data_IF_392750583774
#
_entry.id   IF_392750583774
#
_cell.length_a   1.000
_cell.length_b   1.000
_cell.length_c   1.000
_cell.angle_alpha   90.00
_cell.angle_beta   90.00
_cell.angle_gamma   90.00
#
_symmetry.space_group_name_H-M   'P 1'
#
loop_
_entity.id
_entity.type
_entity.pdbx_description
1 polymer ?
#
# COMPACT_ATOMS: atom_id res chain seq x y z
N UNK A 1 -6.52 66.94 5.32
CA UNK A 1 -5.99 65.78 5.19
C UNK A 1 -5.84 65.08 3.98
N UNK A 2 -4.75 65.35 2.96
CA UNK A 2 -5.28 65.33 1.96
C UNK A 2 -4.42 63.42 1.94
N UNK A 3 -5.60 62.92 1.23
CA UNK A 3 -5.16 61.08 1.61
C UNK A 3 -3.97 60.75 -0.05
N UNK A 4 -2.96 59.71 0.67
CA UNK A 4 -2.06 59.69 -0.28
C UNK A 4 -2.26 59.30 -1.85
N UNK A 5 -1.59 59.47 -3.01
CA UNK A 5 -2.32 59.29 -3.86
C UNK A 5 -2.13 57.80 -4.33
N UNK A 6 -3.02 57.19 -4.67
CA UNK A 6 -3.67 55.57 -5.29
C UNK A 6 -2.23 54.70 -5.71
N UNK A 7 -1.94 55.53 -6.70
CA UNK A 7 -0.20 55.77 -7.87
C UNK A 7 1.00 55.46 -6.99
N UNK A 8 0.90 56.27 -5.88
CA UNK A 8 2.40 56.11 -4.91
C UNK A 8 2.22 55.12 -4.33
N UNK A 9 1.10 54.90 -3.36
CA UNK A 9 1.13 52.84 -3.06
C UNK A 9 0.99 52.09 -3.57
N UNK A 10 0.56 52.29 -5.06
CA UNK A 10 0.95 50.98 -5.96
C UNK A 10 2.11 50.85 -6.35
N UNK A 11 2.93 52.02 -6.98
CA UNK A 11 4.61 52.11 -6.73
C UNK A 11 5.21 51.41 -5.66
N UNK A 12 5.10 52.16 -4.18
CA UNK A 12 5.71 51.66 -3.55
C UNK A 12 5.24 49.76 -3.06
N UNK A 13 4.10 49.62 -3.51
CA UNK A 13 4.21 47.51 -3.63
C UNK A 13 4.95 47.36 -4.81
N UNK A 14 4.74 47.57 -5.77
CA UNK A 14 5.73 47.39 -6.83
C UNK A 14 7.07 47.50 -7.09
N UNK A 15 7.57 48.25 -5.65
CA UNK A 15 8.93 48.35 -5.41
C UNK A 15 9.23 47.71 -4.19
N UNK A 16 8.32 47.10 -3.72
CA UNK A 16 8.52 46.21 -2.26
C UNK A 16 8.43 45.04 -2.86
N UNK A 17 7.36 44.32 -3.95
CA UNK A 17 7.51 43.05 -4.45
C UNK A 17 8.97 42.90 -5.35
N UNK A 18 9.54 43.93 -5.63
CA UNK A 18 11.16 43.64 -5.92
C UNK A 18 12.35 43.70 -4.99
N UNK A 19 11.81 43.90 -3.68
CA UNK A 19 12.85 43.74 -2.99
C UNK A 19 12.76 42.90 -1.83
N UNK A 20 12.10 41.73 -2.31
CA UNK A 20 12.25 40.28 -1.36
C UNK A 20 13.39 39.44 -2.13
N UNK A 21 14.50 38.62 -1.16
CA UNK A 21 14.98 37.69 -1.64
C UNK A 21 14.60 36.49 -2.86
N UNK A 22 13.71 36.77 -3.16
CA UNK A 22 12.73 35.66 -4.18
C UNK A 22 13.14 36.63 -5.69
N UNK A 23 13.49 37.21 -6.00
CA UNK A 23 13.90 38.01 -7.33
C UNK A 23 14.83 37.62 -7.48
N UNK A 24 15.23 36.18 -7.58
CA UNK A 24 16.37 35.08 -8.29
C UNK A 24 15.67 33.84 -8.87
N UNK A 25 15.79 34.15 -9.91
CA UNK A 25 15.64 32.99 -10.82
C UNK A 25 15.46 31.71 -10.10
N UNK A 26 14.80 30.99 -9.45
CA UNK A 26 15.16 29.76 -8.92
C UNK A 26 15.22 28.92 -9.48
N UNK A 27 16.04 27.87 -9.94
CA UNK A 27 16.54 27.10 -11.28
C UNK A 27 15.44 26.32 -11.30
N UNK A 28 14.40 26.07 -10.05
CA UNK A 28 12.98 24.70 -9.95
C UNK A 28 12.02 25.75 -8.88
N UNK A 29 10.97 25.56 -9.07
CA UNK A 29 9.43 26.15 -8.52
C UNK A 29 9.33 25.54 -6.88
N UNK A 30 9.35 25.76 -6.05
CA UNK A 30 9.37 25.56 -4.61
C UNK A 30 8.60 24.52 -4.25
N UNK A 31 7.59 24.01 -4.87
CA UNK A 31 6.78 22.70 -4.55
C UNK A 31 7.48 20.98 -5.17
N UNK A 32 8.19 21.91 -6.33
CA UNK A 32 8.71 20.44 -6.78
C UNK A 32 10.02 20.12 -5.82
N UNK A 33 10.66 20.45 -5.06
CA UNK A 33 11.33 20.33 -4.13
C UNK A 33 10.60 19.59 -2.79
N UNK A 34 9.26 19.50 -2.35
CA UNK A 34 8.40 19.79 -1.38
C UNK A 34 7.80 18.27 -1.87
N UNK A 35 7.66 18.07 -3.38
CA UNK A 35 7.27 16.85 -3.91
C UNK A 35 8.24 15.67 -3.82
N UNK A 36 9.25 16.16 -4.51
CA UNK A 36 10.52 15.15 -4.32
C UNK A 36 10.86 14.94 -3.09
N UNK A 37 10.94 15.73 -1.97
CA UNK A 37 11.29 14.99 0.02
C UNK A 37 10.20 14.20 -0.21
N UNK A 38 8.87 14.59 -0.44
CA UNK A 38 7.29 13.63 0.25
C UNK A 38 7.95 12.24 -0.60
N UNK A 39 8.37 12.51 -1.98
CA UNK A 39 8.32 10.88 -2.70
C UNK A 39 9.59 10.22 -1.85
N UNK A 40 10.71 10.73 -1.62
CA UNK A 40 11.84 9.94 -1.17
C UNK A 40 11.74 9.34 0.27
N UNK A 41 11.04 10.51 1.40
CA UNK A 41 10.38 10.00 2.26
C UNK A 41 9.71 8.57 2.19
N UNK A 42 8.32 8.31 1.33
CA UNK A 42 7.56 7.57 0.99
C UNK A 42 7.86 6.12 0.30
N UNK A 43 9.30 6.31 -0.61
CA UNK A 43 10.06 5.64 -0.87
C UNK A 43 11.12 4.68 0.11
N UNK A 44 11.58 5.50 0.89
CA UNK A 44 12.74 4.85 2.03
C UNK A 44 11.35 4.13 2.65
N UNK A 45 10.24 4.83 3.65
CA UNK A 45 10.30 3.82 4.33
C UNK A 45 9.36 2.48 3.84
N UNK A 46 8.82 2.59 2.34
CA UNK A 46 8.35 1.87 2.13
C UNK A 46 9.63 -0.02 1.86
N UNK A 47 10.97 1.12 1.49
CA UNK A 47 11.89 0.20 1.28
C UNK A 47 12.27 -0.93 3.06
N UNK A 48 12.15 0.22 3.50
CA UNK A 48 12.46 -0.31 5.42
C UNK A 48 11.04 -1.44 5.50
N UNK A 49 10.19 -1.23 5.13
CA UNK A 49 8.94 -2.32 5.18
C UNK A 49 8.61 -2.89 4.67
N UNK A 50 9.71 -3.26 3.42
CA UNK A 50 10.22 -4.79 2.44
C UNK A 50 10.96 -5.10 3.23
N UNK A 51 12.31 -4.94 3.85
CA UNK A 51 13.01 -5.50 4.21
C UNK A 51 12.33 -5.97 5.19
N UNK A 52 11.69 -5.35 6.75
CA UNK A 52 11.59 -5.86 7.78
C UNK A 52 10.26 -7.20 7.71
N UNK A 53 9.36 -7.31 6.48
CA UNK A 53 9.23 -8.24 6.32
C UNK A 53 9.56 -9.21 5.52
N UNK A 54 10.61 -8.95 4.73
CA UNK A 54 11.48 -10.35 4.52
C UNK A 54 12.33 -11.03 5.66
N UNK A 55 12.34 -10.25 6.77
CA UNK A 55 13.53 -10.36 8.13
C UNK A 55 12.74 -11.32 8.90
N UNK A 56 11.07 -10.63 8.76
CA UNK A 56 9.96 -12.14 9.62
C UNK A 56 10.19 -13.63 9.19
N UNK A 57 10.79 -14.09 7.95
CA UNK A 57 10.73 -15.22 7.74
C UNK A 57 9.19 -15.81 7.63
N UNK A 58 9.31 -16.72 6.94
CA UNK A 58 8.20 -17.44 6.37
C UNK A 58 7.50 -18.31 7.24
N UNK A 59 6.31 -18.20 7.48
CA UNK A 59 5.23 -19.10 8.16
C UNK A 59 4.54 -19.72 7.20
N UNK A 60 4.20 -20.45 8.43
CA UNK A 60 3.40 -22.07 7.41
C UNK A 60 2.22 -22.26 8.54
N UNK A 61 1.24 -22.45 8.54
CA UNK A 61 -0.06 -22.64 9.01
C UNK A 61 -0.95 -24.08 8.49
N UNK A 62 -1.44 -25.32 9.51
CA UNK A 62 -2.03 -25.94 8.81
C UNK A 62 -3.32 -26.10 9.38
N UNK A 63 -4.59 -26.28 8.80
CA UNK A 63 -5.89 -25.89 9.50
C UNK A 63 -6.00 -27.72 9.20
N UNK A 64 -6.19 -28.97 8.58
CA UNK A 64 -6.23 -29.93 8.20
C UNK A 64 -6.52 -29.89 6.88
N UNK A 65 -7.80 -29.37 6.51
CA UNK A 65 -8.42 -29.37 5.09
C UNK A 65 -7.74 -28.29 3.86
N UNK A 66 -6.81 -27.49 4.72
CA UNK A 66 -6.11 -26.44 3.80
C UNK A 66 -4.70 -26.02 4.28
N UNK A 67 -3.68 -25.96 3.55
CA UNK A 67 -2.35 -25.37 4.03
C UNK A 67 -2.12 -24.05 3.82
N UNK A 68 -1.84 -22.55 4.72
CA UNK A 68 -1.53 -21.46 4.62
C UNK A 68 -0.42 -20.99 4.75
N UNK A 69 0.52 -21.11 3.54
CA UNK A 69 2.34 -20.33 3.59
C UNK A 69 2.27 -19.00 3.34
N UNK A 70 2.67 -18.32 4.21
CA UNK A 70 3.45 -16.81 4.16
C UNK A 70 4.30 -17.20 3.49
N UNK A 71 4.94 -16.68 2.29
CA UNK A 71 6.38 -16.95 1.43
C UNK A 71 6.50 -15.62 1.30
N UNK A 72 7.63 -15.54 2.00
CA UNK A 72 8.24 -14.09 1.97
C UNK A 72 9.27 -13.71 1.19
N UNK A 73 9.63 -14.54 0.35
CA UNK A 73 10.65 -14.84 -0.31
C UNK A 73 9.91 -14.30 -1.54
N UNK A 74 8.77 -15.42 -2.23
CA UNK A 74 7.88 -14.63 -3.67
C UNK A 74 7.08 -13.47 -2.97
N UNK A 75 6.78 -13.05 -1.63
CA UNK A 75 5.76 -11.70 -1.00
C UNK A 75 4.70 -12.52 -1.57
N UNK A 76 4.11 -13.80 -1.19
CA UNK A 76 3.09 -14.11 -1.40
C UNK A 76 2.34 -15.14 -0.54
N UNK A 77 1.15 -14.86 -0.18
CA UNK A 77 0.22 -15.46 0.94
C UNK A 77 -0.70 -16.80 -0.38
N UNK A 78 0.13 -18.35 0.49
CA UNK A 78 -0.45 -19.28 -0.54
C UNK A 78 -1.27 -19.85 0.03
N UNK A 79 -2.43 -20.44 -0.37
CA UNK A 79 -3.32 -21.38 0.14
C UNK A 79 -3.64 -22.83 -0.65
N UNK A 80 -3.16 -23.98 -0.10
CA UNK A 80 -2.45 -25.30 -0.66
C UNK A 80 -3.99 -26.28 -0.42
N UNK A 81 -4.55 -27.08 -1.10
CA UNK A 81 -5.26 -27.39 -0.60
C UNK A 81 -5.48 -29.08 -1.13
N UNK A 82 -5.51 -30.25 -0.38
CA UNK A 82 -4.52 -31.54 -0.36
C UNK A 82 -5.85 -32.48 -1.89
N UNK A 83 -6.82 -31.49 -2.33
CA UNK A 83 -7.76 -32.02 -3.24
C UNK A 83 -8.38 -30.85 -4.18
N UNK A 84 -9.00 -31.52 -5.07
CA UNK A 84 -9.62 -29.79 -5.79
C UNK A 84 -10.83 -29.44 -4.58
N UNK A 85 -10.83 -28.09 -4.43
CA UNK A 85 -11.52 -27.72 -3.72
C UNK A 85 -13.38 -27.87 -4.47
N UNK A 86 -14.23 -27.35 -3.31
CA UNK A 86 -15.59 -27.46 -3.94
C UNK A 86 -15.52 -26.19 -4.85
N UNK A 87 -16.61 -26.10 -5.80
CA UNK A 87 -16.90 -24.67 -6.63
C UNK A 87 -17.26 -23.13 -5.56
N UNK A 88 -18.05 -23.70 -4.11
CA UNK A 88 -18.71 -22.73 -3.30
C UNK A 88 -17.18 -22.35 -3.01
N UNK A 89 -16.50 -22.93 -2.57
CA UNK A 89 -14.68 -22.33 -1.84
C UNK A 89 -13.99 -21.77 -3.03
N UNK A 90 -13.69 -22.60 -3.96
CA UNK A 90 -13.26 -21.80 -5.51
C UNK A 90 -14.05 -19.91 -5.04
N UNK A 91 -15.37 -20.06 -5.88
CA UNK A 91 -16.21 -18.51 -5.03
C UNK A 91 -15.66 -17.95 -4.78
N UNK A 92 -15.72 -18.37 -3.01
CA UNK A 92 -15.41 -17.45 -2.04
C UNK A 92 -14.13 -17.42 -2.04
N UNK A 93 -12.79 -17.82 -2.46
CA UNK A 93 -11.34 -17.47 -2.98
C UNK A 93 -11.30 -16.26 -3.99
N UNK A 94 -11.85 -16.68 -5.03
CA UNK A 94 -11.99 -15.24 -5.82
C UNK A 94 -12.40 -14.33 -5.42
N UNK A 95 -13.73 -14.32 -5.00
CA UNK A 95 -14.57 -12.93 -4.14
C UNK A 95 -13.69 -12.10 -3.71
N UNK A 96 -12.57 -13.22 -2.49
CA UNK A 96 -11.80 -12.52 -1.71
C UNK A 96 -10.42 -12.33 -2.21
N UNK A 97 -10.25 -12.50 -3.56
CA UNK A 97 -9.45 -11.94 -4.33
C UNK A 97 -7.63 -12.72 -4.14
N UNK A 98 -8.10 -14.17 -4.19
CA UNK A 98 -7.23 -15.18 -4.34
C UNK A 98 -7.07 -15.64 -5.74
N UNK A 99 -5.96 -15.87 -6.50
CA UNK A 99 -5.80 -16.37 -7.73
C UNK A 99 -5.41 -17.74 -7.73
N UNK A 100 -5.92 -18.34 -8.61
CA UNK A 100 -5.23 -20.31 -8.93
C UNK A 100 -3.69 -19.69 -9.63
N UNK A 101 -2.78 -20.38 -8.84
CA UNK A 101 -1.56 -20.07 -9.80
C UNK A 101 -1.55 -22.29 -10.03
N UNK A 102 -1.15 -22.43 -11.63
CA UNK A 102 -1.05 -23.44 -11.12
C UNK A 102 0.41 -24.19 -11.40
N UNK A 103 1.59 -23.16 -11.52
CA UNK A 103 2.40 -23.12 -11.16
C UNK A 103 2.73 -23.79 -9.68
N UNK A 104 2.36 -23.47 -9.14
CA UNK A 104 2.06 -23.74 -7.86
C UNK A 104 1.53 -24.59 -6.50
N UNK A 105 0.54 -24.92 -7.80
CA UNK A 105 -0.79 -25.50 -7.24
C UNK A 105 -1.45 -24.85 -6.29
N UNK A 106 -1.87 -23.50 -6.02
CA UNK A 106 -1.92 -23.02 -4.71
C UNK A 106 -2.99 -21.52 -5.05
N UNK A 107 -3.82 -21.37 -4.46
CA UNK A 107 -4.49 -19.81 -4.63
C UNK A 107 -3.54 -18.90 -4.40
N UNK A 108 -2.99 -18.02 -4.42
CA UNK A 108 -2.15 -17.18 -3.98
C UNK A 108 -2.94 -15.67 -3.76
N UNK A 109 -2.08 -14.77 -3.46
CA UNK A 109 -2.44 -13.37 -3.48
C UNK A 109 -1.08 -12.63 -2.68
N UNK A 110 -1.21 -11.32 -2.92
CA UNK A 110 0.30 -10.65 -2.60
C UNK A 110 0.46 -10.57 -1.05
N UNK A 111 1.47 -10.83 -0.45
CA UNK A 111 1.27 -10.76 1.31
C UNK A 111 1.60 -9.05 1.52
N UNK A 112 0.69 -8.43 1.70
CA UNK A 112 0.24 -7.32 2.11
C UNK A 112 -0.73 -7.35 3.21
N UNK A 113 -1.21 -6.17 4.11
CA UNK A 113 -1.82 -5.85 5.28
C UNK A 113 -3.30 -6.38 4.80
N UNK A 114 -3.72 -6.22 3.40
CA UNK A 114 -4.84 -6.57 3.21
C UNK A 114 -5.05 -7.97 3.02
N UNK A 115 -4.27 -8.74 2.26
CA UNK A 115 -4.15 -9.92 2.11
C UNK A 115 -4.01 -10.93 3.21
N UNK A 116 -3.24 -10.17 4.35
CA UNK A 116 -3.48 -10.84 5.67
C UNK A 116 -4.85 -10.88 6.20
N UNK A 117 -5.65 -9.65 5.48
CA UNK A 117 -6.80 -9.74 6.40
C UNK A 117 -7.97 -10.22 5.38
N UNK A 118 -7.68 -10.61 4.12
CA UNK A 118 -8.38 -11.04 3.51
C UNK A 118 -8.22 -12.78 3.72
N UNK A 119 -7.05 -13.30 4.09
CA UNK A 119 -6.67 -14.64 4.79
C UNK A 119 -7.31 -15.02 5.79
N UNK A 120 -7.58 -14.11 6.95
CA UNK A 120 -8.31 -14.33 8.13
C UNK A 120 -10.10 -14.43 7.79
N UNK A 121 -10.68 -13.68 7.48
CA UNK A 121 -11.81 -13.72 6.48
C UNK A 121 -12.03 -15.11 5.60
N UNK A 122 -11.47 -15.64 5.18
CA UNK A 122 -11.89 -16.46 4.28
C UNK A 122 -11.58 -18.05 5.73
N UNK A 123 -10.30 -17.83 6.09
CA UNK A 123 -10.38 -18.63 7.39
C UNK A 123 -11.51 -18.71 8.91
N UNK A 124 -12.25 -17.35 8.81
CA UNK A 124 -13.58 -17.31 9.41
C UNK A 124 -14.61 -17.89 8.52
N UNK A 125 -14.60 -17.57 7.20
CA UNK A 125 -15.95 -17.99 6.22
C UNK A 125 -15.72 -19.39 6.40
N UNK A 126 -14.56 -20.11 6.52
CA UNK A 126 -14.16 -21.62 6.45
C UNK A 126 -14.60 -22.57 7.74
N UNK A 127 -14.38 -21.79 8.72
CA UNK A 127 -13.74 -21.72 9.87
C UNK A 127 -15.12 -22.04 10.72
N UNK A 128 -16.66 -20.90 10.29
CA UNK A 128 -17.73 -21.17 10.69
C UNK A 128 -18.54 -22.17 10.10
N UNK A 129 -17.75 -23.14 9.80
CA UNK A 129 -18.14 -24.82 9.15
C UNK A 129 -18.46 -25.75 10.67
N UNK A 130 -17.69 -25.54 11.89
CA UNK A 130 -17.53 -26.36 12.89
C UNK A 130 -18.66 -25.76 13.95
N UNK A 131 -19.97 -26.57 13.98
CA UNK A 131 -21.25 -26.60 14.64
C UNK A 131 -22.42 -26.92 14.18
N UNK A 132 -22.83 -27.06 13.02
CA UNK A 132 -24.29 -27.67 12.98
C UNK A 132 -24.62 -28.94 13.56
N UNK A 133 -24.28 -29.99 14.94
CA UNK A 133 -25.58 -30.93 15.16
C UNK A 133 -25.53 -30.64 16.76
#
# INVERSE_FOLDING_TARGET
>A
MRLPDREADQRYNDAMACETWRCGTAPYAGYHLTNNLANIKRLKQRVEELKTTKEKGSSEADYGEFKVIENTDLMRIQIVFDGKPDEAIRSTLKGNGFRWAPSQGAWQRQLTANGKYALKKIIEELGVVEQAS
#
